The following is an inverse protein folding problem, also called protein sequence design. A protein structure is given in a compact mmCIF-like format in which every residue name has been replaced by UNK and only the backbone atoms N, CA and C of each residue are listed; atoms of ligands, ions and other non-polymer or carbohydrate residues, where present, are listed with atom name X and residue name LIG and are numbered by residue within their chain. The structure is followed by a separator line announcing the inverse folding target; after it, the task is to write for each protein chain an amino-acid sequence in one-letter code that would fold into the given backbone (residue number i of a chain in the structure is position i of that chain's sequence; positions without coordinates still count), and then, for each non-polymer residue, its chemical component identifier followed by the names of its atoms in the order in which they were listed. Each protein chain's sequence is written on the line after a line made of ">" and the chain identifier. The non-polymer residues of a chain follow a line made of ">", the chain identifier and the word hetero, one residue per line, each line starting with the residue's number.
data_IF_619038209116
#
_entry.id   IF_619038209116
#
_cell.length_a   1.000
_cell.length_b   1.000
_cell.length_c   1.000
_cell.angle_alpha   90.00
_cell.angle_beta   90.00
_cell.angle_gamma   90.00
#
_symmetry.space_group_name_H-M   'P 1'
#
loop_
_entity.id
_entity.type
_entity.pdbx_description
1 polymer ?
#
# COMPACT_ATOMS: atom_id res chain seq x y z
N UNK A 1 -9.47 -4.76 -17.15
CA UNK A 1 -8.24 -5.02 -16.06
C UNK A 1 -8.48 -3.46 -15.77
N UNK A 2 -8.44 -2.64 -16.10
CA UNK A 2 -9.08 -1.18 -14.83
C UNK A 2 -10.39 -1.36 -14.36
N UNK A 3 -11.36 -1.65 -14.89
CA UNK A 3 -12.54 -2.33 -14.19
C UNK A 3 -12.47 -3.47 -12.81
N UNK A 4 -11.81 -4.30 -13.80
CA UNK A 4 -11.40 -5.59 -12.28
C UNK A 4 -10.71 -4.94 -11.41
N UNK A 5 -9.58 -4.01 -11.84
CA UNK A 5 -9.21 -3.00 -10.73
C UNK A 5 -9.97 -2.94 -9.74
N UNK A 6 -10.83 -1.59 -9.96
CA UNK A 6 -12.02 -1.32 -9.27
C UNK A 6 -12.71 -2.27 -8.47
N UNK A 7 -12.89 -3.48 -9.01
CA UNK A 7 -13.85 -4.28 -8.21
C UNK A 7 -12.82 -4.69 -6.87
N UNK A 8 -12.13 -5.28 -7.61
CA UNK A 8 -10.96 -5.53 -6.71
C UNK A 8 -10.68 -4.52 -5.16
N UNK A 9 -10.38 -3.28 -5.61
CA UNK A 9 -10.02 -2.60 -4.52
C UNK A 9 -11.50 -1.92 -3.86
N UNK A 10 -12.51 -2.07 -4.43
CA UNK A 10 -13.79 -2.23 -3.32
C UNK A 10 -13.82 -3.76 -2.83
N UNK A 11 -13.59 -4.94 -3.15
CA UNK A 11 -13.68 -5.75 -2.18
C UNK A 11 -12.60 -5.72 -1.22
N UNK A 12 -11.28 -5.17 -1.68
CA UNK A 12 -10.23 -4.85 -0.43
C UNK A 12 -10.83 -4.01 0.56
N UNK A 13 -11.18 -2.94 0.17
CA UNK A 13 -12.04 -1.92 1.20
C UNK A 13 -13.21 -2.47 1.93
N UNK A 14 -14.22 -2.82 1.01
CA UNK A 14 -15.02 -3.87 1.91
C UNK A 14 -14.79 -5.27 3.22
N UNK A 15 -13.37 -5.63 2.63
CA UNK A 15 -13.26 -6.73 4.06
C UNK A 15 -12.02 -6.13 4.56
N UNK A 16 -11.42 -4.93 4.47
CA UNK A 16 -10.66 -4.15 5.59
C UNK A 16 -11.25 -3.43 6.58
N UNK A 17 -12.81 -3.15 5.98
CA UNK A 17 -13.72 -2.59 7.18
C UNK A 17 -14.32 -3.40 8.05
N UNK A 18 -14.58 -4.64 7.58
CA UNK A 18 -15.05 -5.85 8.58
C UNK A 18 -14.10 -6.28 9.40
N UNK A 19 -12.77 -6.17 9.02
CA UNK A 19 -11.44 -6.62 9.86
C UNK A 19 -11.59 -5.55 11.04
N UNK A 20 -11.80 -4.44 10.57
CA UNK A 20 -11.69 -3.18 11.28
C UNK A 20 -12.33 -3.17 12.13
N UNK A 21 -14.23 -3.30 12.33
CA UNK A 21 -14.98 -3.76 12.96
C UNK A 21 -14.96 -4.74 13.59
N UNK A 22 -14.40 -5.99 13.42
CA UNK A 22 -14.16 -7.25 14.58
C UNK A 22 -12.83 -6.37 15.68
N UNK A 23 -12.10 -6.01 14.91
CA UNK A 23 -10.98 -5.55 16.27
C UNK A 23 -11.12 -4.12 17.10
N UNK A 24 -12.40 -3.30 16.66
CA UNK A 24 -13.09 -2.54 17.09
C UNK A 24 -13.90 -2.80 18.53
N UNK A 25 -14.64 -4.00 17.92
CA UNK A 25 -16.07 -4.36 18.90
C UNK A 25 -15.02 -5.27 19.93
N UNK A 26 -13.73 -6.06 19.41
CA UNK A 26 -12.83 -6.81 20.60
C UNK A 26 -12.22 -6.13 20.91
N UNK A 27 -11.95 -4.80 21.15
CA UNK A 27 -11.35 -4.07 22.33
C UNK A 27 -9.49 -3.78 22.18
N UNK A 28 -8.92 -4.87 20.58
CA UNK A 28 -7.86 -5.03 20.41
C UNK A 28 -7.75 -3.88 19.80
N UNK A 29 -8.27 -3.05 19.14
CA UNK A 29 -7.80 -2.65 18.04
C UNK A 29 -7.57 -0.79 18.44
N UNK A 30 -6.13 -0.24 18.02
CA UNK A 30 -5.94 0.87 18.13
C UNK A 30 -6.95 1.94 17.16
N UNK A 31 -8.33 2.31 18.67
CA UNK A 31 -9.08 2.44 17.89
C UNK A 31 -9.00 4.04 17.34
N UNK A 32 -9.39 4.56 16.27
CA UNK A 32 -9.69 5.84 15.56
C UNK A 32 -8.80 5.83 13.84
N UNK A 33 -8.23 6.95 13.53
CA UNK A 33 -8.07 7.48 12.26
C UNK A 33 -6.51 6.89 11.99
N UNK A 34 -5.94 6.25 12.79
CA UNK A 34 -3.97 5.88 12.99
C UNK A 34 -4.81 4.58 12.43
N UNK A 35 -5.47 3.57 13.03
CA UNK A 35 -5.30 2.06 12.80
C UNK A 35 -4.62 1.38 11.72
N UNK A 36 -4.02 0.55 11.95
CA UNK A 36 -2.69 -0.28 10.52
C UNK A 36 -3.66 -0.87 10.13
N UNK A 37 -4.86 -1.33 9.73
CA UNK A 37 -5.61 -1.98 9.22
C UNK A 37 -6.20 -0.52 7.83
N UNK A 38 -6.05 0.60 8.20
CA UNK A 38 -6.19 1.64 7.12
C UNK A 38 -5.53 1.30 6.06
N UNK A 39 -4.44 0.70 6.18
CA UNK A 39 -2.99 0.63 4.99
C UNK A 39 -3.45 -0.69 3.97
N UNK A 40 -4.32 -1.31 4.08
CA UNK A 40 -4.95 -2.51 4.00
C UNK A 40 -6.01 -1.26 2.34
N UNK A 41 -6.73 -0.92 2.81
CA UNK A 41 -7.54 0.28 2.03
C UNK A 41 -6.75 1.45 1.32
N UNK A 42 -5.50 1.93 1.75
CA UNK A 42 -4.74 2.30 0.68
C UNK A 42 -4.12 1.63 -0.12
N UNK A 43 -3.84 0.32 0.15
CA UNK A 43 -3.16 -0.24 -0.90
C UNK A 43 -4.06 -0.98 -1.80
N UNK A 44 -4.99 -1.24 -1.97
CA UNK A 44 -6.53 -1.10 -2.56
C UNK A 44 -6.80 -0.14 -3.24
N UNK A 45 -6.73 1.23 -3.06
CA UNK A 45 -6.88 2.57 -3.75
C UNK A 45 -5.71 2.42 -5.00
N UNK A 46 -4.20 2.33 -4.49
CA UNK A 46 -3.21 2.06 -5.67
C UNK A 46 -3.13 1.68 -6.67
N UNK A 47 -4.10 0.25 -6.48
CA UNK A 47 -4.13 -0.33 -7.75
C UNK A 47 -5.62 -0.14 -8.27
N UNK A 48 -6.07 1.09 -8.17
CA UNK A 48 -6.93 2.36 -9.13
C UNK A 48 -6.53 3.44 -9.98
N UNK A 49 -5.14 3.81 -9.33
CA UNK A 49 -4.19 5.16 -9.58
C UNK A 49 -3.85 5.04 -10.77
N UNK A 50 -4.94 6.17 -11.50
CA UNK A 50 -4.06 7.12 -12.62
C UNK A 50 -2.77 6.40 -12.94
N UNK A 51 -2.29 5.80 -13.47
CA UNK A 51 -0.40 5.60 -13.89
C UNK A 51 0.26 6.54 -13.64
N UNK A 52 -0.17 7.49 -14.73
CA UNK A 52 0.76 9.17 -14.47
C UNK A 52 0.97 9.28 -13.63
N UNK A 53 -0.02 9.58 -12.42
CA UNK A 53 -0.05 10.44 -11.18
C UNK A 53 0.20 9.43 -9.94
N UNK A 54 0.69 8.23 -10.06
CA UNK A 54 1.59 7.44 -9.06
C UNK A 54 2.08 7.37 -8.13
N UNK A 55 3.08 8.97 -8.63
CA UNK A 55 4.35 9.31 -7.85
C UNK A 55 3.97 10.17 -7.08
N UNK A 56 2.31 10.84 -7.31
CA UNK A 56 1.83 11.65 -5.81
C UNK A 56 0.97 10.67 -4.63
N UNK A 57 0.20 9.47 -5.14
CA UNK A 57 -0.24 8.38 -4.43
C UNK A 57 1.09 7.79 -3.29
N UNK A 58 2.53 7.23 -4.25
CA UNK A 58 3.13 6.65 -3.74
C UNK A 58 4.17 7.92 -2.16
N UNK A 59 4.66 9.43 -2.69
CA UNK A 59 4.88 10.05 -1.93
C UNK A 59 4.19 10.30 -0.64
N UNK A 60 2.93 10.10 -0.82
CA UNK A 60 1.72 10.01 0.50
C UNK A 60 1.79 8.71 1.52
N UNK A 61 1.96 7.52 0.52
CA UNK A 61 2.22 6.15 1.23
C UNK A 61 3.54 6.35 2.00
N UNK A 62 4.52 6.79 1.10
CA UNK A 62 6.51 6.80 1.69
C UNK A 62 5.87 7.37 3.06
N UNK A 63 4.69 8.84 3.16
CA UNK A 63 5.54 9.76 4.21
C UNK A 63 4.71 8.72 5.53
N UNK A 64 3.21 8.19 5.48
CA UNK A 64 3.24 7.50 6.19
C UNK A 64 3.87 5.71 6.62
N UNK A 65 4.40 5.63 5.63
CA UNK A 65 4.81 4.25 5.89
C UNK A 65 6.32 4.11 5.35
N UNK A 66 7.16 4.47 5.68
CA UNK A 66 8.42 4.72 5.58
C UNK A 66 9.59 3.54 5.28
N UNK A 67 8.94 2.55 5.70
CA UNK A 67 9.54 1.16 5.65
C UNK A 67 9.11 0.03 4.53
N UNK A 68 7.90 0.56 4.28
CA UNK A 68 7.55 0.05 2.78
C UNK A 68 8.86 -0.42 1.33
N UNK A 69 8.84 -1.47 1.14
CA UNK A 69 9.92 -1.75 0.43
C UNK A 69 9.50 -1.38 -1.25
N UNK A 70 10.50 -1.80 -2.36
CA UNK A 70 10.65 -1.70 -3.77
C UNK A 70 10.06 -3.26 -3.78
N UNK A 71 10.46 -3.83 -3.63
CA UNK A 71 9.57 -5.47 -3.53
C UNK A 71 8.24 -5.49 -3.39
N UNK A 72 7.41 -5.15 -1.92
CA UNK A 72 6.40 -5.29 -1.45
C UNK A 72 4.96 -4.43 -2.72
N UNK A 73 5.90 -3.25 -3.23
CA UNK A 73 5.27 -2.33 -4.01
C UNK A 73 5.07 -2.83 -5.62
N UNK A 74 6.04 -3.69 -6.08
CA UNK A 74 6.47 -4.53 -6.66
C UNK A 74 5.45 -5.95 -7.10
N UNK A 75 5.23 -6.38 -6.17
CA UNK A 75 3.95 -7.52 -5.70
C UNK A 75 2.69 -6.88 -5.70
N UNK A 76 2.48 -5.38 -4.91
CA UNK A 76 1.32 -5.10 -5.18
C UNK A 76 0.48 -4.66 -6.52
N UNK A 77 1.44 -4.06 -7.55
CA UNK A 77 1.32 -3.65 -8.92
C UNK A 77 1.37 -4.89 -9.49
N UNK A 78 2.29 -6.07 -9.66
CA UNK A 78 1.83 -7.16 -10.11
C UNK A 78 0.26 -7.59 -10.13
N UNK A 79 -0.71 -7.56 -9.21
CA UNK A 79 -2.18 -7.23 -9.66
C UNK A 79 -2.81 -6.83 -10.22
N UNK A 80 -2.32 -5.54 -10.90
CA UNK A 80 -2.49 -4.79 -12.04
C UNK A 80 -2.65 -5.53 -13.41
N UNK A 81 -1.91 -6.55 -14.04
CA UNK A 81 -1.51 -6.65 -15.12
C UNK A 81 -1.47 -6.11 -16.71
N UNK A 82 -1.78 -4.90 -16.50
CA UNK A 82 -2.00 -3.68 -17.56
C UNK A 82 -0.85 -3.12 -18.35
N UNK A 83 -0.39 -2.94 -16.83
CA UNK A 83 1.16 -2.04 -16.98
C UNK A 83 2.36 -2.84 -16.54
N UNK A 84 3.78 -2.74 -17.40
CA UNK A 84 4.51 -3.34 -17.98
C UNK A 84 5.43 -3.11 -16.23
N UNK A 85 6.01 -4.30 -15.53
CA UNK A 85 6.68 -4.56 -14.59
C UNK A 85 8.43 -3.31 -14.29
N UNK A 86 8.62 -2.76 -15.26
CA UNK A 86 9.83 -2.00 -15.65
C UNK A 86 9.07 -0.33 -15.55
N UNK A 87 8.00 -0.25 -16.11
CA UNK A 87 7.36 1.17 -16.19
C UNK A 87 6.85 1.24 -14.34
N UNK A 88 6.12 0.23 -14.02
CA UNK A 88 5.79 0.77 -12.43
C UNK A 88 7.34 0.77 -11.54
N UNK A 89 8.59 -0.35 -11.88
CA UNK A 89 9.68 -0.16 -11.41
C UNK A 89 10.45 1.05 -11.02
N UNK A 90 10.02 2.25 -12.25
CA UNK A 90 10.41 3.35 -12.62
C UNK A 90 10.14 4.40 -11.92
N UNK A 91 8.03 4.02 -11.58
CA UNK A 91 7.75 4.97 -10.64
C UNK A 91 7.96 5.17 -9.58
N UNK A 92 7.71 3.70 -8.90
CA UNK A 92 8.75 3.18 -7.39
C UNK A 92 9.56 3.84 -7.61
N UNK A 93 10.86 4.40 -8.30
CA UNK A 93 12.02 4.57 -7.74
C UNK A 93 12.41 6.19 -7.79
N UNK A 94 11.23 6.33 -8.89
CA UNK A 94 11.67 7.86 -8.53
C UNK A 94 10.73 8.74 -7.53
N UNK A 95 9.98 7.91 -7.31
CA UNK A 95 9.37 8.13 -5.82
C UNK A 95 10.14 8.36 -4.56
N UNK A 96 10.74 6.49 -4.52
CA UNK A 96 12.11 6.66 -3.77
C UNK A 96 13.17 7.98 -3.71
N UNK A 97 13.50 8.43 -4.66
CA UNK A 97 14.35 9.18 -5.17
C UNK A 97 13.81 10.40 -4.60
N UNK A 98 12.97 10.81 -4.86
CA UNK A 98 12.11 11.80 -4.79
C UNK A 98 11.65 12.37 -3.02
N UNK A 99 12.03 11.17 -2.16
CA UNK A 99 11.54 11.25 -1.21
C UNK A 99 12.31 12.20 -0.20
N UNK A 100 11.69 13.16 0.61
CA UNK A 100 12.30 13.92 1.78
C UNK A 100 12.25 13.10 3.12
N UNK A 101 12.99 13.40 3.90
CA UNK A 101 13.28 12.52 4.90
C UNK A 101 11.89 13.53 5.69
N UNK A 102 11.00 12.75 6.69
CA UNK A 102 9.87 12.99 7.27
C UNK A 102 9.73 12.28 8.28
N UNK A 103 9.95 12.45 9.45
CA UNK A 103 9.75 12.23 10.53
C UNK A 103 8.78 11.16 10.55
N UNK A 104 9.44 9.59 10.77
CA UNK A 104 8.54 8.47 11.49
C UNK A 104 7.96 8.87 12.79
N UNK A 105 6.74 7.71 12.36
CA UNK A 105 5.70 7.86 13.39
C UNK A 105 5.75 6.33 13.93
N UNK A 106 6.92 5.99 14.82
CA UNK A 106 7.53 4.96 14.89
C UNK A 106 6.77 2.98 15.32
N UNK A 107 5.79 3.55 15.15
CA UNK A 107 4.55 2.20 15.07
C UNK A 107 3.97 1.61 13.77
N UNK A 108 3.60 2.92 12.53
CA UNK A 108 3.26 2.76 11.45
C UNK A 108 4.79 2.24 10.56
N UNK A 109 5.87 2.51 11.03
CA UNK A 109 7.52 2.44 10.42
C UNK A 109 8.08 0.74 10.57
N UNK A 110 6.80 0.13 11.28
CA UNK A 110 7.39 -1.61 11.49
C UNK A 110 6.75 -2.35 10.76
N UNK A 111 5.43 -2.52 10.05
CA UNK A 111 4.66 -3.53 9.60
C UNK A 111 5.28 -3.82 8.64
N UNK A 112 5.49 -3.23 7.64
CA UNK A 112 6.20 -3.69 6.30
C UNK A 112 7.55 -4.24 6.72
N UNK A 113 8.57 -4.01 7.43
CA UNK A 113 9.57 -4.83 8.36
C UNK A 113 9.35 -5.98 8.68
N UNK A 114 8.01 -6.73 9.17
CA UNK A 114 7.44 -7.95 9.24
C UNK A 114 6.75 -8.36 8.00
N UNK A 115 6.98 -7.68 6.83
CA UNK A 115 6.26 -8.47 5.28
C UNK A 115 7.43 -8.86 4.78
N UNK A 116 8.25 -9.86 4.86
CA UNK A 116 9.04 -10.62 4.39
C UNK A 116 8.86 -11.41 3.34
N UNK A 117 8.79 -11.80 1.78
CA UNK A 117 8.81 -12.65 0.96
C UNK A 117 10.12 -13.47 0.64
N UNK A 118 9.67 -14.78 0.97
CA UNK A 118 10.81 -15.28 1.22
C UNK A 118 11.34 -16.16 -0.05
N UNK A 119 10.18 -15.85 -1.50
CA UNK A 119 10.28 -16.01 -2.69
C UNK A 119 10.89 -14.92 -3.58
N UNK A 120 11.64 -15.14 -5.46
CA UNK A 120 11.86 -14.11 -5.89
C UNK A 120 10.60 -13.80 -6.81
N UNK A 121 9.99 -12.75 -6.92
CA UNK A 121 9.54 -12.12 -7.85
C UNK A 121 9.06 -12.72 -9.21
N UNK A 122 10.69 -12.68 -9.89
CA UNK A 122 11.66 -13.52 -11.09
C UNK A 122 12.91 -13.99 -10.52
#
# INVERSE_FOLDING_TARGET
>A
MEAECHVLAKKITEEANQLRSLFDETGFGAKGADSPIKIISTLGNLLTCDFEMLVLDLHTLFASYPSISEDQLMRLFYIRNDIKANEVKEKIQDAIRSRKSTVSHDKQDSIFKEIVFSDRLW
#
